data_IF_865966370248
#
_entry.id   IF_865966370248
#
_cell.length_a   1.000
_cell.length_b   1.000
_cell.length_c   1.000
_cell.angle_alpha   90.00
_cell.angle_beta   90.00
_cell.angle_gamma   90.00
#
_symmetry.space_group_name_H-M   'P 1'
#
loop_
_entity.id
_entity.type
_entity.pdbx_description
1 polymer ?
#
# COMPACT_ATOMS: atom_id res chain seq x y z
N UNK A 1 -3.71 -1.88 9.67
CA UNK A 1 -4.21 -2.37 8.39
C UNK A 1 -4.71 -1.40 7.92
N UNK A 2 -4.49 -1.25 6.37
CA UNK A 2 -5.25 0.10 5.52
C UNK A 2 -5.69 -0.04 4.01
N UNK A 3 -6.36 0.71 3.03
CA UNK A 3 -6.01 0.89 1.88
C UNK A 3 -5.40 1.87 1.44
N UNK A 4 -4.30 1.09 0.54
CA UNK A 4 -3.87 2.09 -0.71
C UNK A 4 -3.90 3.18 -1.42
N UNK A 5 -4.62 3.91 -1.88
CA UNK A 5 -4.86 4.14 -3.43
C UNK A 5 -5.47 5.85 -3.39
N UNK A 6 -5.95 5.65 -4.63
CA UNK A 6 -6.65 5.32 -5.77
C UNK A 6 -5.04 4.96 -6.19
N UNK A 7 -4.76 3.99 -6.97
CA UNK A 7 -3.76 3.69 -7.35
C UNK A 7 -4.39 3.63 -9.08
N UNK A 8 -3.89 4.63 -9.50
CA UNK A 8 -4.20 4.83 -10.86
C UNK A 8 -2.87 4.77 -11.97
N UNK A 9 -3.28 4.59 -13.34
CA UNK A 9 -2.23 4.71 -14.17
C UNK A 9 -2.17 6.24 -14.64
N UNK A 10 -1.36 6.55 -14.00
CA UNK A 10 -1.13 8.07 -14.60
C UNK A 10 0.44 8.72 -14.67
N UNK A 11 1.66 9.53 -14.93
CA UNK A 11 2.55 9.49 -14.75
C UNK A 11 2.76 10.37 -13.05
N UNK A 12 3.86 9.64 -12.33
CA UNK A 12 3.77 10.38 -11.23
C UNK A 12 4.92 10.76 -11.50
N UNK A 13 5.27 12.68 -10.61
CA UNK A 13 6.09 13.31 -10.76
C UNK A 13 7.34 12.69 -9.70
N UNK A 14 8.53 13.28 -9.77
CA UNK A 14 9.83 12.10 -8.80
C UNK A 14 11.04 12.79 -9.29
N UNK A 15 12.31 11.98 -8.81
CA UNK A 15 13.27 12.53 -8.76
C UNK A 15 14.37 11.43 -9.26
N UNK A 16 15.51 11.58 -10.37
CA UNK A 16 16.36 10.72 -10.60
C UNK A 16 17.29 11.46 -11.16
N UNK A 17 18.43 10.88 -10.99
CA UNK A 17 19.89 11.18 -11.53
C UNK A 17 19.82 11.45 -13.19
N UNK A 18 19.97 12.36 -13.75
CA UNK A 18 20.19 12.44 -15.19
C UNK A 18 21.10 13.17 -15.73
N UNK A 19 21.79 13.05 -16.34
CA UNK A 19 22.94 13.55 -17.11
C UNK A 19 22.61 15.26 -17.74
N UNK A 20 23.26 16.47 -17.68
CA UNK A 20 22.83 17.45 -17.97
C UNK A 20 22.58 17.35 -19.47
N UNK A 21 21.43 18.44 -18.98
CA UNK A 21 21.14 18.29 -20.79
C UNK A 21 21.34 19.65 -21.66
N UNK A 22 21.43 19.79 -22.80
CA UNK A 22 22.09 21.09 -23.52
C UNK A 22 22.77 21.09 -23.92
N UNK A 23 24.01 21.76 -24.65
CA UNK A 23 25.55 22.16 -25.32
C UNK A 23 26.11 20.98 -24.93
N UNK A 24 26.05 20.38 -24.01
CA UNK A 24 27.00 19.17 -23.57
C UNK A 24 26.37 17.96 -23.47
N UNK A 25 25.13 17.64 -24.54
CA UNK A 25 24.95 16.48 -24.65
C UNK A 25 25.44 15.59 -25.47
N UNK A 26 26.42 13.88 -24.49
CA UNK A 26 26.92 13.16 -25.24
C UNK A 26 25.81 13.25 -26.69
N UNK A 27 26.35 13.05 -27.99
CA UNK A 27 26.05 13.32 -29.35
C UNK A 27 25.02 11.51 -30.21
N UNK A 28 25.89 10.99 -29.29
CA UNK A 28 25.80 9.36 -29.08
C UNK A 28 24.36 8.72 -28.35
N UNK A 29 24.21 9.33 -27.63
CA UNK A 29 23.21 8.93 -26.42
C UNK A 29 21.76 9.25 -26.45
N UNK A 30 20.95 8.27 -26.81
CA UNK A 30 19.60 8.29 -26.62
C UNK A 30 19.01 9.79 -25.82
N UNK A 31 17.91 9.96 -26.21
CA UNK A 31 17.22 11.40 -25.94
C UNK A 31 16.52 10.89 -24.01
N UNK A 32 17.06 12.01 -23.22
CA UNK A 32 16.18 11.40 -21.55
C UNK A 32 15.13 10.65 -22.03
N UNK A 33 14.43 9.69 -21.13
CA UNK A 33 12.92 9.39 -21.57
C UNK A 33 11.96 10.29 -21.15
N UNK A 34 10.75 11.09 -21.92
CA UNK A 34 10.02 11.91 -21.41
C UNK A 34 8.85 11.47 -21.00
N UNK A 35 7.91 11.89 -19.96
CA UNK A 35 6.94 11.61 -18.99
C UNK A 35 5.93 11.84 -20.03
N UNK A 36 4.49 11.33 -20.22
CA UNK A 36 3.52 11.83 -20.84
C UNK A 36 2.71 12.63 -20.02
N UNK A 37 2.81 14.08 -20.84
CA UNK A 37 2.15 15.29 -20.87
C UNK A 37 0.74 15.25 -20.39
N UNK A 38 0.08 14.14 -20.92
CA UNK A 38 -1.69 14.43 -20.49
C UNK A 38 -1.46 12.72 -20.48
N UNK A 39 -2.75 12.67 -19.94
CA UNK A 39 -3.16 10.74 -18.96
C UNK A 39 -4.93 10.38 -19.56
N UNK A 40 -4.93 9.38 -19.59
CA UNK A 40 -6.17 9.21 -19.90
C UNK A 40 -6.81 8.38 -18.62
N UNK A 41 -8.30 8.22 -17.90
CA UNK A 41 -8.07 7.39 -16.63
C UNK A 41 -8.82 6.17 -17.12
N UNK A 42 -9.03 6.07 -18.63
CA UNK A 42 -9.86 4.83 -18.93
C UNK A 42 -9.74 3.55 -18.05
N UNK A 43 -8.64 2.74 -17.64
CA UNK A 43 -7.87 1.74 -17.40
C UNK A 43 -8.31 1.73 -16.05
N UNK A 44 -9.63 2.75 -15.48
CA UNK A 44 -9.78 2.49 -13.76
C UNK A 44 -8.65 2.36 -12.42
N UNK A 45 -8.90 2.28 -11.42
CA UNK A 45 -8.56 2.74 -10.33
C UNK A 45 -8.44 1.00 -9.83
N UNK A 46 -6.98 0.87 -8.97
CA UNK A 46 -7.25 -0.48 -7.86
C UNK A 46 -6.59 0.42 -6.46
N UNK A 47 -7.02 -0.52 -5.78
CA UNK A 47 -6.63 -0.38 -4.13
C UNK A 47 -5.62 -1.49 -3.93
N UNK A 48 -4.73 -1.34 -2.94
CA UNK A 48 -3.77 -2.46 -1.92
C UNK A 48 -4.49 -2.23 -0.74
N UNK A 49 -5.53 -3.31 -0.57
CA UNK A 49 -5.68 -3.91 0.99
C UNK A 49 -4.04 -4.22 1.57
N UNK A 50 -3.28 -3.48 2.44
CA UNK A 50 -2.45 -3.91 3.37
C UNK A 50 -2.40 -4.02 4.71
N UNK A 51 -1.35 -5.07 5.30
CA UNK A 51 -1.46 -5.02 6.62
C UNK A 51 0.15 -5.19 7.33
N UNK A 52 0.26 -4.71 8.52
CA UNK A 52 1.60 -4.57 8.92
C UNK A 52 1.69 -5.67 9.94
N UNK A 53 2.27 -7.07 9.80
CA UNK A 53 2.32 -7.61 11.42
C UNK A 53 3.80 -6.99 11.93
N UNK A 54 3.10 -6.40 13.44
CA UNK A 54 4.19 -5.38 14.08
C UNK A 54 4.95 -6.63 14.98
N UNK A 55 4.66 -7.97 15.29
CA UNK A 55 5.36 -9.09 15.73
C UNK A 55 6.47 -9.32 14.91
N UNK A 56 6.30 -9.89 13.53
CA UNK A 56 7.46 -10.28 12.72
C UNK A 56 7.68 -8.85 12.15
N UNK A 57 7.21 -7.65 11.93
CA UNK A 57 7.62 -6.39 11.05
C UNK A 57 7.56 -6.97 9.12
N UNK A 58 6.57 -7.50 8.95
CA UNK A 58 6.57 -8.18 7.88
C UNK A 58 5.01 -6.91 6.95
N UNK A 59 5.14 -6.53 6.04
CA UNK A 59 4.00 -6.24 5.11
C UNK A 59 3.91 -6.89 4.26
N UNK A 60 2.33 -7.50 4.30
CA UNK A 60 1.14 -8.10 3.51
C UNK A 60 0.28 -6.98 2.47
N UNK A 61 0.17 -7.61 1.27
CA UNK A 61 -0.63 -6.80 0.30
C UNK A 61 -1.22 -7.48 -0.80
N UNK A 62 -2.52 -7.23 -1.05
CA UNK A 62 -3.38 -7.77 -2.05
C UNK A 62 -3.96 -6.00 -2.61
N UNK A 63 -3.88 -6.19 -4.16
CA UNK A 63 -4.69 -5.65 -5.49
C UNK A 63 -5.53 -5.89 -5.40
N UNK A 64 -6.44 -4.73 -5.17
CA UNK A 64 -8.00 -5.54 -5.85
C UNK A 64 -8.44 -4.08 -6.49
N UNK A 65 -9.62 -4.65 -7.30
CA UNK A 65 -10.28 -3.10 -8.25
C UNK A 65 -11.03 -3.02 -7.71
N UNK A 66 -11.80 -2.65 -6.21
CA UNK A 66 -12.65 -2.09 -5.77
C UNK A 66 -12.32 -1.95 -4.09
N UNK A 67 -12.68 -1.34 -2.64
CA UNK A 67 -12.56 -1.53 -2.10
C UNK A 67 -13.84 -1.57 -0.76
N UNK A 68 -14.44 -2.59 -1.34
CA UNK A 68 -15.82 -2.68 -0.35
C UNK A 68 -15.59 -3.71 0.73
N UNK A 69 -17.03 -4.28 1.47
CA UNK A 69 -16.11 -4.74 2.78
C UNK A 69 -16.52 -6.61 2.52
N UNK A 70 -16.60 -6.67 0.75
CA UNK A 70 -16.43 -8.50 0.77
C UNK A 70 -14.66 -8.56 0.21
N UNK A 71 -13.91 -7.45 -0.10
CA UNK A 71 -12.56 -7.89 -0.48
C UNK A 71 -11.73 -7.49 0.90
N UNK A 72 -12.09 -6.02 1.70
CA UNK A 72 -12.04 -6.15 3.43
C UNK A 72 -11.70 -7.56 3.92
N UNK A 73 -13.16 -8.50 3.96
CA UNK A 73 -13.12 -9.76 4.70
C UNK A 73 -12.38 -10.55 3.75
N UNK A 74 -12.65 -10.76 2.85
CA UNK A 74 -11.48 -11.58 2.24
C UNK A 74 -9.75 -11.46 2.18
N UNK A 75 -9.31 -9.86 2.29
CA UNK A 75 -8.10 -10.29 2.97
C UNK A 75 -7.46 -10.25 4.45
N UNK A 76 -9.11 -9.70 5.48
CA UNK A 76 -8.99 -10.08 7.18
C UNK A 76 -8.56 -11.94 6.88
N UNK A 77 -9.32 -12.73 5.86
CA UNK A 77 -9.22 -14.26 5.85
C UNK A 77 -8.20 -14.62 5.56
N UNK A 78 -7.32 -14.13 4.48
CA UNK A 78 -6.02 -14.18 4.42
C UNK A 78 -5.36 -13.92 5.30
N UNK A 79 -5.19 -13.14 6.12
CA UNK A 79 -4.51 -12.62 7.11
C UNK A 79 -4.53 -13.86 8.25
N UNK A 80 -5.36 -14.28 8.92
CA UNK A 80 -6.14 -15.21 9.44
C UNK A 80 -5.10 -16.68 9.25
N UNK A 81 -5.19 -16.45 8.10
CA UNK A 81 -4.28 -18.30 7.16
C UNK A 81 -2.86 -17.78 7.90
N UNK A 82 -2.41 -16.70 8.06
CA UNK A 82 -0.88 -16.68 8.12
C UNK A 82 -0.62 -17.11 9.86
N UNK A 83 -1.63 -17.69 10.84
CA UNK A 83 -1.43 -17.59 12.68
C UNK A 83 -1.65 -18.82 12.95
N UNK A 84 -1.91 -19.49 13.72
CA UNK A 84 -2.79 -20.95 14.14
C UNK A 84 -3.77 -20.47 14.60
N UNK A 85 -5.10 -20.78 14.59
CA UNK A 85 -6.37 -20.74 14.47
C UNK A 85 -6.69 -20.66 16.32
N UNK A 86 -6.00 -20.84 17.23
CA UNK A 86 -5.69 -21.08 18.89
C UNK A 86 -5.01 -19.22 19.15
N UNK A 87 -4.36 -18.60 18.37
CA UNK A 87 -3.71 -17.71 18.58
C UNK A 87 -4.75 -16.33 18.19
N UNK A 88 -5.22 -15.42 19.42
CA UNK A 88 -6.00 -14.43 19.11
C UNK A 88 -5.10 -13.23 18.02
N UNK A 89 -5.67 -12.95 17.18
CA UNK A 89 -4.96 -11.62 16.40
C UNK A 89 -5.76 -10.38 16.26
N UNK A 90 -5.58 -9.63 16.86
CA UNK A 90 -5.85 -8.21 16.71
C UNK A 90 -5.82 -7.30 15.36
N UNK A 91 -6.64 -6.83 14.56
CA UNK A 91 -6.82 -5.92 13.07
C UNK A 91 -6.98 -4.90 13.67
N UNK A 92 -5.32 -4.00 13.60
CA UNK A 92 -5.87 -2.52 14.06
C UNK A 92 -6.35 -1.89 12.76
N UNK A 93 -7.66 -1.57 12.61
CA UNK A 93 -7.95 -0.01 10.61
C UNK A 93 -8.42 1.04 11.66
N UNK A 94 -8.75 1.64 10.66
CA UNK A 94 -9.69 3.14 10.53
C UNK A 94 -11.19 2.44 10.38
N UNK A 95 -11.61 3.58 11.27
CA UNK A 95 -13.37 3.55 11.16
C UNK A 95 -14.44 3.45 9.98
N UNK A 96 -13.29 3.52 8.55
CA UNK A 96 -13.85 2.78 7.56
C UNK A 96 -15.09 2.46 7.56
N UNK A 97 -15.96 2.80 6.64
CA UNK A 97 -17.67 1.85 6.69
C UNK A 97 -17.43 0.05 6.24
N UNK A 98 -16.42 -0.08 4.89
CA UNK A 98 -16.61 -1.73 5.11
C UNK A 98 -15.55 -2.61 5.92
N UNK A 99 -15.03 -1.41 6.92
CA UNK A 99 -14.82 -2.37 7.89
C UNK A 99 -15.12 -2.26 9.26
N UNK A 100 -16.84 -1.39 9.03
CA UNK A 100 -17.54 -1.29 10.19
C UNK A 100 -18.57 -2.57 10.28
N UNK A 101 -18.81 -3.20 11.30
CA UNK A 101 -19.77 -4.19 11.95
C UNK A 101 -20.93 -2.96 12.30
N UNK A 102 -21.99 -3.59 11.52
CA UNK A 102 -23.45 -1.92 11.80
C UNK A 102 -24.39 -3.13 11.72
N UNK A 103 -25.51 -2.11 12.36
CA UNK A 103 -26.65 -2.76 12.49
C UNK A 103 -27.43 -3.49 11.01
N UNK A 104 -27.10 -2.87 9.96
CA UNK A 104 -27.34 -3.79 8.87
C UNK A 104 -26.34 -4.80 8.04
N UNK A 105 -25.54 -5.21 8.69
CA UNK A 105 -24.13 -5.71 7.77
C UNK A 105 -23.42 -5.97 9.14
N UNK A 106 -23.61 -7.08 9.71
CA UNK A 106 -22.68 -7.87 10.78
C UNK A 106 -21.61 -8.55 10.37
N UNK A 107 -21.46 -9.32 8.88
CA UNK A 107 -20.53 -9.86 8.69
C UNK A 107 -19.00 -9.89 9.25
N UNK A 108 -18.63 -8.41 9.08
CA UNK A 108 -17.30 -8.56 10.07
C UNK A 108 -17.11 -8.42 11.47
N UNK A 109 -18.14 -8.27 12.20
CA UNK A 109 -18.42 -8.85 13.60
C UNK A 109 -18.21 -10.24 13.99
N UNK A 110 -19.40 -10.98 12.98
CA UNK A 110 -19.81 -12.28 13.43
C UNK A 110 -18.23 -13.17 13.15
N UNK A 111 -17.73 -12.90 11.60
CA UNK A 111 -16.28 -13.53 11.29
C UNK A 111 -15.15 -12.85 12.34
N UNK A 112 -15.26 -12.32 12.66
CA UNK A 112 -14.11 -11.94 13.53
C UNK A 112 -14.26 -13.08 14.96
N UNK A 113 -15.25 -12.89 15.30
CA UNK A 113 -15.71 -13.51 16.84
C UNK A 113 -15.30 -15.26 16.50
N UNK A 114 -15.92 -15.50 15.27
CA UNK A 114 -15.76 -17.10 14.93
C UNK A 114 -14.53 -17.32 14.58
N UNK A 115 -13.68 -16.16 14.19
CA UNK A 115 -11.91 -16.95 13.98
C UNK A 115 -11.37 -16.10 15.28
N UNK A 116 -11.52 -16.23 16.28
CA UNK A 116 -10.73 -16.04 17.27
C UNK A 116 -9.74 -14.04 16.46
N UNK A 117 -10.44 -13.51 15.97
CA UNK A 117 -9.97 -12.47 16.32
C UNK A 117 -10.54 -11.16 16.54
N UNK A 118 -9.82 -9.59 17.09
CA UNK A 118 -10.69 -8.80 16.83
C UNK A 118 -10.14 -7.63 16.09
N UNK A 119 -11.24 -6.67 15.60
CA UNK A 119 -11.17 -5.57 14.92
C UNK A 119 -11.13 -4.73 15.67
N UNK A 120 -10.20 -3.69 15.49
CA UNK A 120 -9.90 -2.43 16.47
C UNK A 120 -9.89 -1.18 15.70
N UNK A 121 -10.64 -0.55 16.02
CA UNK A 121 -10.76 0.65 15.05
C UNK A 121 -9.90 2.14 15.76
N UNK A 122 -9.15 2.41 15.33
CA UNK A 122 -8.38 4.15 15.43
C UNK A 122 -10.02 5.08 15.66
N UNK A 123 -9.65 6.46 16.65
CA UNK A 123 -10.60 6.91 16.50
C UNK A 123 -10.73 7.96 15.53
N UNK A 124 -11.71 8.70 15.23
CA UNK A 124 -12.00 9.47 13.88
C UNK A 124 -10.98 10.55 14.12
N UNK A 125 -10.21 10.46 12.63
CA UNK A 125 -9.17 11.73 12.32
C UNK A 125 -7.79 11.08 13.17
N UNK A 126 -7.58 10.18 13.57
CA UNK A 126 -6.57 9.52 13.87
C UNK A 126 -5.45 8.89 13.55
N UNK A 127 -5.46 9.08 11.62
CA UNK A 127 -4.74 8.14 10.89
C UNK A 127 -2.95 7.69 11.53
N UNK A 128 -2.55 8.78 12.06
CA UNK A 128 -1.67 8.80 12.57
C UNK A 128 -1.02 7.73 13.91
N UNK A 129 -2.24 7.17 13.97
CA UNK A 129 -2.16 5.62 14.96
C UNK A 129 -2.42 4.68 14.58
N UNK A 130 -2.71 4.53 12.83
CA UNK A 130 -2.51 3.67 12.16
C UNK A 130 -1.06 3.62 11.66
N UNK A 131 -0.20 2.64 12.42
CA UNK A 131 1.27 2.58 11.56
C UNK A 131 1.73 2.05 10.45
N UNK A 132 0.81 1.82 9.58
CA UNK A 132 0.46 0.92 8.30
C UNK A 132 0.45 2.11 7.55
N UNK A 133 0.45 3.53 8.04
CA UNK A 133 0.09 4.80 7.14
C UNK A 133 1.83 4.67 7.10
N UNK A 134 2.65 5.32 7.94
CA UNK A 134 4.11 5.43 7.41
C UNK A 134 4.44 4.27 6.20
N UNK A 135 4.76 3.35 6.29
CA UNK A 135 4.57 1.68 5.20
C UNK A 135 3.99 2.71 3.88
N UNK A 136 2.87 3.26 3.60
CA UNK A 136 2.13 3.88 2.64
C UNK A 136 3.60 5.29 1.91
N UNK A 137 3.76 5.71 2.52
CA UNK A 137 4.65 6.67 2.47
C UNK A 137 5.96 5.95 1.66
N UNK A 138 6.50 5.02 2.19
CA UNK A 138 7.36 4.54 1.59
C UNK A 138 7.00 3.40 0.27
N UNK A 139 6.30 2.72 0.71
CA UNK A 139 5.72 2.06 -0.58
C UNK A 139 5.71 3.08 -2.23
N UNK A 140 5.24 4.29 -1.57
CA UNK A 140 4.87 5.25 -2.63
C UNK A 140 6.14 5.76 -3.27
N UNK A 141 7.32 5.87 -2.47
CA UNK A 141 8.35 6.71 -2.65
C UNK A 141 9.52 5.48 -3.44
N UNK A 142 8.97 4.13 -3.16
CA UNK A 142 9.90 3.26 -4.16
C UNK A 142 9.49 2.53 -5.29
N UNK A 143 8.19 2.99 -5.52
CA UNK A 143 7.22 2.14 -6.26
C UNK A 143 6.37 2.72 -7.21
N UNK A 144 5.96 4.46 -6.41
CA UNK A 144 5.61 5.06 -7.78
C UNK A 144 6.13 6.44 -8.18
N UNK A 145 6.61 6.98 -7.14
CA UNK A 145 7.45 8.22 -7.59
C UNK A 145 8.61 7.53 -8.63
N UNK A 146 8.42 9.21 -9.60
CA UNK A 146 9.20 8.86 -10.93
C UNK A 146 8.99 7.95 -12.36
N UNK A 147 7.79 6.97 -11.85
CA UNK A 147 7.11 5.97 -12.74
C UNK A 147 6.33 6.63 -12.99
N UNK A 148 5.74 6.14 -14.54
CA UNK A 148 4.64 6.36 -15.74
C UNK A 148 4.24 4.84 -15.98
N UNK A 149 4.00 3.88 -15.10
CA UNK A 149 3.41 2.14 -15.55
C UNK A 149 2.06 2.62 -16.49
N UNK A 150 2.55 1.77 -17.41
CA UNK A 150 1.54 1.50 -18.78
C UNK A 150 0.10 0.62 -18.56
N UNK A 151 0.36 -0.54 -17.71
CA UNK A 151 -0.77 -1.00 -16.89
C UNK A 151 -1.43 -1.32 -15.48
N UNK A 152 -1.97 -1.40 -15.01
CA UNK A 152 -2.16 -2.46 -13.38
C UNK A 152 -1.62 -3.39 -13.22
N UNK A 153 -1.30 -4.38 -14.45
CA UNK A 153 -0.28 -5.45 -13.92
C UNK A 153 1.47 -4.99 -13.62
N UNK A 154 1.75 -4.06 -14.65
CA UNK A 154 3.02 -3.58 -14.29
C UNK A 154 3.41 -2.62 -12.46
N UNK A 155 2.37 -1.81 -12.48
CA UNK A 155 1.94 -1.25 -11.48
C UNK A 155 1.89 -1.89 -10.18
N UNK A 156 1.17 -3.18 -10.57
CA UNK A 156 1.45 -4.18 -8.85
C UNK A 156 2.06 -5.17 -9.21
N UNK A 157 2.89 -5.41 -10.19
CA UNK A 157 4.50 -6.31 -9.97
C UNK A 157 4.85 -5.52 -9.18
N UNK A 158 5.73 -4.30 -9.51
CA UNK A 158 6.33 -3.11 -8.92
C UNK A 158 6.22 -2.88 -7.39
N UNK A 159 4.54 -3.04 -7.44
CA UNK A 159 4.39 -3.35 -5.49
C UNK A 159 4.81 -4.35 -5.09
N UNK A 160 4.15 -5.49 -5.51
CA UNK A 160 4.76 -6.81 -4.82
C UNK A 160 6.09 -6.53 -5.06
N UNK A 161 6.82 -6.58 -5.91
CA UNK A 161 8.43 -6.40 -5.80
C UNK A 161 9.45 -5.37 -4.37
N UNK A 162 8.47 -4.59 -4.32
CA UNK A 162 8.65 -3.84 -3.19
C UNK A 162 8.01 -4.51 -1.84
N UNK A 163 7.14 -4.90 -1.61
CA UNK A 163 6.86 -5.89 -0.18
C UNK A 163 7.72 -7.06 -0.09
N UNK A 164 8.02 -7.84 -0.97
CA UNK A 164 9.54 -9.08 -1.26
C UNK A 164 10.18 -8.57 -0.86
N UNK A 165 10.85 -7.11 -1.18
CA UNK A 165 11.66 -6.24 -0.92
C UNK A 165 12.34 -6.25 0.45
N UNK A 166 10.84 -5.26 0.94
CA UNK A 166 11.00 -4.51 2.26
C UNK A 166 11.06 -5.29 3.01
N UNK A 167 10.11 -6.74 3.35
CA UNK A 167 10.37 -8.23 3.98
C UNK A 167 11.38 -8.75 4.33
N UNK A 168 12.49 -8.19 3.32
CA UNK A 168 14.22 -8.98 3.53
C UNK A 168 14.98 -7.62 3.90
N UNK A 169 14.30 -7.22 4.23
CA UNK A 169 15.63 -5.35 4.29
C UNK A 169 14.65 -4.56 5.49
N UNK A 170 13.92 -5.18 6.66
CA UNK A 170 13.30 -4.12 7.20
C UNK A 170 14.28 -3.57 8.30
N UNK A 171 15.38 -3.77 8.16
CA UNK A 171 16.61 -2.66 8.66
C UNK A 171 17.25 -1.97 7.57
N UNK A 172 17.24 -2.11 6.55
CA UNK A 172 17.47 -0.32 5.51
C UNK A 172 17.29 0.67 6.30
N UNK A 173 18.67 1.39 6.07
CA UNK A 173 18.87 2.30 6.59
C UNK A 173 17.73 3.57 5.96
N UNK A 174 17.77 3.58 4.99
CA UNK A 174 17.01 4.74 3.67
C UNK A 174 15.03 4.20 4.19
N UNK A 175 14.79 2.82 3.72
CA UNK A 175 13.66 2.89 4.39
C UNK A 175 13.17 3.11 5.72
N UNK A 176 13.84 2.91 6.74
CA UNK A 176 13.40 3.73 8.03
C UNK A 176 13.72 4.77 7.92
N UNK A 177 14.31 5.53 7.80
CA UNK A 177 14.49 7.33 7.25
C UNK A 177 13.63 7.47 6.67
N UNK A 178 12.86 7.08 5.63
CA UNK A 178 11.72 6.98 5.10
C UNK A 178 10.45 7.29 5.84
N UNK A 179 10.36 6.15 6.31
CA UNK A 179 9.04 5.32 7.47
C UNK A 179 8.91 6.58 8.79
N UNK A 180 10.16 6.33 9.44
CA UNK A 180 10.59 7.60 10.50
C UNK A 180 10.29 9.48 10.05
N UNK A 181 10.09 9.30 9.12
CA UNK A 181 10.32 10.81 8.25
C UNK A 181 8.48 11.10 8.70
N UNK A 182 7.58 9.69 7.94
CA UNK A 182 6.56 9.97 7.72
C UNK A 182 6.14 9.65 9.29
N UNK A 183 6.31 8.99 10.30
CA UNK A 183 5.50 9.04 11.63
C UNK A 183 5.61 10.07 12.14
N UNK A 184 6.59 11.29 11.99
CA UNK A 184 6.88 12.89 13.05
C UNK A 184 6.16 13.62 12.36
N UNK A 185 5.25 13.57 11.29
CA UNK A 185 4.70 14.64 9.98
C UNK A 185 3.07 14.19 10.58
#
# INVERSE_FOLDING_TARGET
MDEFGPLNLMPHPGRQWAERGGRHKDPARDPRRRRRATYNRYGGVRHLFAALDLAMNKLYGHIKPVKRRTEFLQFCRYLRTLYPPTVRIAIVCDNFFPHLTTKRCQRVGTWAAANNVEIAYTPTNSSWLNRIEAQFTALRYFTLDGTDHASHKEQGSMIRRYIIWRNRHADDQRLRAVVDRANVA
#
